data_IF_514406039851
#
_entry.id   IF_514406039851
#
_cell.length_a   1.000
_cell.length_b   1.000
_cell.length_c   1.000
_cell.angle_alpha   90.00
_cell.angle_beta   90.00
_cell.angle_gamma   90.00
#
_symmetry.space_group_name_H-M   'P 1'
#
loop_
_entity.id
_entity.type
_entity.pdbx_description
1 polymer ?
#
# COMPACT_ATOMS: atom_id res chain seq x y z
N UNK A 1 38.08 11.35 4.19
CA UNK A 1 37.28 11.55 4.90
C UNK A 1 36.07 10.68 4.89
N UNK A 2 35.37 9.79 4.89
CA UNK A 2 34.58 8.72 4.99
C UNK A 2 32.95 9.24 4.88
N UNK A 3 32.63 9.61 3.44
CA UNK A 3 30.94 9.92 3.90
C UNK A 3 30.24 8.71 5.26
N UNK A 4 29.86 9.24 5.92
CA UNK A 4 29.55 8.80 6.93
C UNK A 4 27.78 8.66 6.18
N UNK A 5 27.70 7.55 5.99
CA UNK A 5 25.90 6.85 5.18
C UNK A 5 24.77 7.47 6.41
N UNK A 6 24.18 8.27 6.10
CA UNK A 6 22.73 8.83 6.78
C UNK A 6 22.47 7.52 6.95
N UNK A 7 21.73 7.48 8.37
CA UNK A 7 21.35 5.93 8.49
C UNK A 7 20.09 5.52 7.67
N UNK A 8 19.60 5.36 6.79
CA UNK A 8 18.12 4.78 5.69
C UNK A 8 16.88 4.84 6.81
N UNK A 9 16.34 5.85 6.53
CA UNK A 9 14.83 5.66 7.50
C UNK A 9 14.01 4.09 6.99
N UNK A 10 14.11 3.87 8.52
CA UNK A 10 12.77 2.61 8.13
C UNK A 10 11.86 2.56 9.08
N UNK A 11 10.57 2.59 8.30
CA UNK A 11 9.00 2.92 8.90
C UNK A 11 8.84 1.56 9.59
N UNK A 12 8.39 1.83 11.31
CA UNK A 12 8.20 1.10 11.79
C UNK A 12 6.28 0.89 12.04
N UNK A 13 5.65 0.05 11.32
CA UNK A 13 4.26 -0.13 11.35
C UNK A 13 3.58 -0.30 12.58
N UNK A 14 4.00 -1.09 13.61
CA UNK A 14 4.05 -1.73 14.56
C UNK A 14 4.00 -0.52 15.65
N UNK A 15 5.23 -0.03 15.93
CA UNK A 15 5.14 1.65 16.61
C UNK A 15 4.31 2.44 15.99
N UNK A 16 3.54 2.65 15.21
CA UNK A 16 2.40 3.61 14.14
C UNK A 16 1.54 3.24 15.35
N UNK A 17 1.14 2.11 15.01
CA UNK A 17 -0.28 1.61 15.75
C UNK A 17 -0.42 1.56 17.13
N UNK A 18 0.69 1.41 17.87
CA UNK A 18 1.12 1.64 19.27
C UNK A 18 0.68 3.38 19.49
N UNK A 19 1.65 4.40 19.03
CA UNK A 19 1.16 5.72 19.11
C UNK A 19 -0.17 6.18 18.41
N UNK A 20 -0.73 5.63 17.64
CA UNK A 20 -2.31 5.84 17.09
C UNK A 20 -3.11 5.20 18.50
N UNK A 21 -3.26 4.16 18.79
CA UNK A 21 -3.80 3.45 20.32
C UNK A 21 -3.68 4.36 21.50
N UNK A 22 -2.99 5.14 21.70
CA UNK A 22 -2.60 6.27 22.49
C UNK A 22 -3.71 7.40 22.41
N UNK A 23 -4.05 7.62 21.62
CA UNK A 23 -4.81 8.93 20.92
C UNK A 23 -6.46 8.49 20.63
N UNK A 24 -6.72 7.10 20.23
CA UNK A 24 -7.37 6.65 20.04
C UNK A 24 -7.62 4.69 20.64
N UNK A 25 -7.75 4.64 21.81
CA UNK A 25 -8.06 3.42 23.12
C UNK A 25 -8.28 2.47 22.04
N UNK A 26 -10.01 2.63 21.14
CA UNK A 26 -10.52 1.68 20.53
C UNK A 26 -10.15 1.15 19.14
N UNK A 27 -9.34 1.34 19.03
CA UNK A 27 -8.30 1.37 17.49
C UNK A 27 -7.95 -0.17 17.76
N UNK A 28 -7.71 -0.70 18.40
CA UNK A 28 -7.55 -2.54 19.10
C UNK A 28 -8.88 -3.36 19.75
N UNK A 29 -9.71 -2.34 20.13
CA UNK A 29 -10.75 -3.65 20.64
C UNK A 29 -11.46 -4.24 19.90
N UNK A 30 -12.10 -5.05 19.71
CA UNK A 30 -13.26 -5.98 18.97
C UNK A 30 -14.11 -4.86 18.21
N UNK A 31 -14.78 -5.18 17.04
CA UNK A 31 -15.85 -4.04 16.67
C UNK A 31 -17.12 -4.66 17.13
N UNK A 32 -17.93 -3.45 17.40
CA UNK A 32 -19.09 -3.53 18.13
C UNK A 32 -20.16 -3.02 17.02
N UNK A 33 -21.26 -3.96 16.49
CA UNK A 33 -21.96 -3.18 15.88
C UNK A 33 -23.07 -2.08 16.48
N UNK A 34 -23.18 -2.35 17.82
CA UNK A 34 -23.90 -1.37 18.60
C UNK A 34 -23.35 -0.43 19.24
N UNK A 35 -22.07 -0.05 19.19
CA UNK A 35 -21.04 1.37 19.25
C UNK A 35 -20.23 1.86 18.25
N UNK A 36 -20.83 2.84 17.13
CA UNK A 36 -19.95 3.50 16.59
C UNK A 36 -18.57 4.29 17.17
N UNK A 37 -17.21 3.29 17.01
CA UNK A 37 -16.34 3.56 17.63
C UNK A 37 -15.76 5.03 16.76
N UNK A 38 -14.56 5.49 17.50
CA UNK A 38 -14.03 6.49 16.60
C UNK A 38 -12.87 5.52 15.64
N UNK A 39 -12.52 4.67 16.14
CA UNK A 39 -11.40 4.28 14.95
C UNK A 39 -12.08 3.52 13.87
N UNK A 40 -13.63 2.80 13.96
CA UNK A 40 -14.40 3.00 12.56
C UNK A 40 -14.25 4.12 11.77
N UNK A 41 -14.65 5.07 12.57
CA UNK A 41 -15.12 6.27 11.75
C UNK A 41 -13.70 7.00 11.15
N UNK A 42 -12.47 6.54 11.70
CA UNK A 42 -11.52 7.03 11.33
C UNK A 42 -11.07 5.87 9.90
N UNK A 43 -11.49 4.75 9.79
CA UNK A 43 -10.99 3.92 9.05
C UNK A 43 -11.81 4.08 7.75
N UNK A 44 -13.67 4.12 8.03
CA UNK A 44 -13.85 4.63 7.07
C UNK A 44 -14.03 5.75 6.30
N UNK A 45 -13.97 7.28 7.01
CA UNK A 45 -13.61 8.15 6.31
C UNK A 45 -11.94 7.83 5.77
N UNK A 46 -10.85 7.40 6.00
CA UNK A 46 -9.74 7.50 5.30
C UNK A 46 -9.73 6.79 3.97
N UNK A 47 -10.71 5.64 4.08
CA UNK A 47 -10.37 4.52 2.73
C UNK A 47 -11.71 4.93 1.86
N UNK A 48 -12.87 5.26 2.14
CA UNK A 48 -13.95 5.99 1.48
C UNK A 48 -14.07 6.90 0.96
N UNK A 49 -14.09 8.61 2.18
CA UNK A 49 -13.89 9.58 1.37
C UNK A 49 -12.28 10.35 1.18
N UNK A 50 -11.16 10.00 2.03
CA UNK A 50 -9.95 10.47 2.23
C UNK A 50 -9.23 10.37 0.89
N UNK A 51 -9.38 8.92 0.18
CA UNK A 51 -8.78 7.76 -0.73
C UNK A 51 -9.11 8.74 -2.15
N UNK A 52 -10.27 9.41 -2.49
CA UNK A 52 -10.95 10.47 -3.66
C UNK A 52 -9.94 11.60 -3.24
N UNK A 53 -10.42 12.16 -2.09
CA UNK A 53 -9.80 13.82 -1.91
C UNK A 53 -8.41 13.67 -2.57
N UNK A 54 -7.85 12.37 -2.07
CA UNK A 54 -6.08 12.61 -2.03
C UNK A 54 -5.91 12.65 -3.82
N UNK A 55 -6.66 11.50 -4.21
CA UNK A 55 -6.17 11.04 -5.98
C UNK A 55 -6.67 12.30 -6.54
N UNK A 56 -7.58 13.58 -6.24
CA UNK A 56 -8.30 14.79 -6.93
C UNK A 56 -7.02 15.50 -6.75
N UNK A 57 -6.54 15.90 -5.44
CA UNK A 57 -5.70 16.77 -5.39
C UNK A 57 -4.04 16.24 -5.88
N UNK A 58 -4.02 15.32 -6.08
CA UNK A 58 -2.57 15.04 -6.80
C UNK A 58 -2.84 15.02 -8.06
N UNK A 59 -3.94 14.80 -8.55
CA UNK A 59 -4.31 15.28 -10.10
C UNK A 59 -4.21 16.89 -10.41
N UNK A 60 -5.03 17.57 -9.28
CA UNK A 60 -4.78 18.73 -9.44
C UNK A 60 -3.42 19.36 -9.18
N UNK A 61 -2.80 18.60 -8.46
CA UNK A 61 -1.57 18.78 -7.98
C UNK A 61 -1.91 20.10 -6.79
N UNK A 62 -2.76 20.33 -5.79
CA UNK A 62 -2.88 20.64 -5.30
C UNK A 62 -2.52 20.45 -3.59
N UNK A 63 -1.45 20.72 -2.85
CA UNK A 63 -1.63 20.89 -1.07
C UNK A 63 -2.94 20.30 -0.51
N UNK A 64 -3.25 19.09 0.05
CA UNK A 64 -4.53 18.76 0.62
C UNK A 64 -4.36 18.45 1.97
N UNK A 65 -4.95 18.90 3.16
CA UNK A 65 -4.78 18.13 4.31
C UNK A 65 -6.30 17.84 4.87
N UNK A 66 -6.30 16.76 5.80
CA UNK A 66 -7.76 16.60 6.51
C UNK A 66 -7.54 16.66 8.20
N UNK A 67 -8.30 17.02 8.55
CA UNK A 67 -7.65 17.37 10.18
C UNK A 67 -9.24 16.61 11.07
N UNK A 68 -9.01 15.80 11.89
CA UNK A 68 -9.84 15.09 12.70
C UNK A 68 -9.32 15.04 14.33
N UNK A 69 -11.00 15.42 14.91
CA UNK A 69 -10.58 15.26 16.51
C UNK A 69 -11.28 13.58 16.53
N UNK A 70 -10.30 13.21 17.56
CA UNK A 70 -10.38 11.69 17.80
C UNK A 70 -11.12 12.12 19.27
N UNK A 71 -11.98 11.89 20.16
CA UNK A 71 -12.78 11.71 21.05
C UNK A 71 -13.25 10.80 22.41
N UNK A 72 -12.34 9.95 23.01
CA UNK A 72 -12.59 9.15 23.44
C UNK A 72 -12.41 9.24 24.99
N UNK A 73 -13.19 8.48 25.93
CA UNK A 73 -13.57 8.80 27.18
C UNK A 73 -12.57 7.85 27.76
N UNK A 74 -12.11 8.79 28.68
CA UNK A 74 -10.87 8.21 29.89
C UNK A 74 -11.68 7.03 31.21
N UNK A 75 -11.29 6.70 31.53
CA UNK A 75 -11.60 6.01 32.99
C UNK A 75 -12.52 6.18 33.50
N UNK A 76 -12.23 7.99 34.08
CA UNK A 76 -12.68 9.19 35.00
C UNK A 76 -13.97 9.78 34.25
N UNK A 77 -14.85 9.06 33.17
CA UNK A 77 -15.51 9.84 32.59
C UNK A 77 -15.50 11.02 31.52
N UNK A 78 -14.15 11.75 31.84
CA UNK A 78 -13.58 12.75 31.19
C UNK A 78 -13.43 12.35 30.01
N UNK A 79 -13.63 13.37 28.76
CA UNK A 79 -13.62 13.45 27.45
C UNK A 79 -12.55 13.79 26.83
N UNK A 80 -11.07 13.02 26.56
CA UNK A 80 -10.23 13.52 25.86
C UNK A 80 -10.42 13.89 24.06
N UNK A 81 -9.74 14.85 24.52
CA UNK A 81 -9.99 15.29 22.57
C UNK A 81 -8.53 15.00 21.63
N UNK A 82 -8.17 14.37 21.23
CA UNK A 82 -7.20 14.47 20.48
C UNK A 82 -7.43 14.72 18.63
N UNK A 83 -6.59 14.91 18.48
CA UNK A 83 -6.61 15.65 16.60
C UNK A 83 -5.25 14.43 16.19
N UNK A 84 -6.16 14.34 14.71
CA UNK A 84 -5.13 13.48 13.88
C UNK A 84 -5.24 14.48 12.25
N UNK A 85 -3.86 14.86 12.10
CA UNK A 85 -3.87 15.46 10.84
C UNK A 85 -3.09 14.51 9.51
N UNK A 86 -3.81 14.55 8.94
CA UNK A 86 -3.65 13.58 7.69
C UNK A 86 -3.33 14.44 6.41
N UNK A 87 -1.83 14.50 6.08
CA UNK A 87 -1.41 14.57 4.56
C UNK A 87 -2.04 14.46 3.89
N UNK A 88 -3.02 14.47 2.67
CA UNK A 88 -3.48 13.54 1.88
C UNK A 88 -2.57 13.76 0.47
N UNK A 89 -2.07 15.17 -0.09
CA UNK A 89 -1.19 15.45 -0.40
C UNK A 89 -0.10 16.74 -0.35
N UNK A 90 0.78 16.72 -0.77
CA UNK A 90 1.80 17.82 -0.98
C UNK A 90 2.69 17.67 -1.79
N UNK A 91 2.68 18.60 -3.00
CA UNK A 91 3.99 18.81 -3.58
C UNK A 91 5.57 19.09 -3.06
N UNK A 92 5.04 18.84 -2.07
CA UNK A 92 6.93 19.02 -1.28
C UNK A 92 6.76 18.12 -0.07
N UNK A 93 6.80 16.41 -0.02
CA UNK A 93 6.66 16.15 1.39
C UNK A 93 8.10 16.06 2.04
N UNK A 94 7.35 15.99 3.37
CA UNK A 94 8.26 16.25 4.38
C UNK A 94 9.42 14.57 4.37
N UNK A 95 10.30 15.52 4.94
CA UNK A 95 11.34 14.40 5.09
C UNK A 95 10.84 12.79 6.00
N UNK A 96 10.77 11.53 5.13
CA UNK A 96 10.27 10.36 5.62
C UNK A 96 10.53 10.38 7.15
N UNK A 97 9.65 10.40 8.38
CA UNK A 97 10.02 10.51 9.54
C UNK A 97 9.18 9.30 10.17
N UNK A 98 9.67 8.38 11.26
CA UNK A 98 8.33 7.72 11.84
C UNK A 98 7.53 8.55 12.68
N UNK A 99 6.20 8.74 12.48
CA UNK A 99 5.12 9.96 13.13
C UNK A 99 4.85 9.59 14.47
N UNK A 100 4.44 10.61 15.28
CA UNK A 100 5.11 10.66 16.68
C UNK A 100 4.23 11.67 17.07
N UNK A 101 3.53 11.30 18.71
CA UNK A 101 2.53 11.74 18.96
C UNK A 101 3.06 13.25 19.40
N UNK A 102 2.73 15.00 19.25
CA UNK A 102 3.15 15.80 19.93
C UNK A 102 1.95 16.41 20.76
N UNK A 103 1.59 16.65 22.35
CA UNK A 103 0.76 17.34 23.19
C UNK A 103 -0.68 16.64 21.98
N UNK A 104 -0.84 15.70 22.04
CA UNK A 104 -2.36 14.86 21.78
C UNK A 104 -2.54 15.25 19.95
N UNK A 105 -1.31 15.85 19.25
CA UNK A 105 -1.40 15.48 18.07
C UNK A 105 -0.52 14.54 17.24
N UNK A 106 -0.91 13.68 16.51
CA UNK A 106 -0.81 12.77 15.38
C UNK A 106 -0.36 12.88 13.65
N UNK A 107 0.50 13.91 13.59
CA UNK A 107 0.96 14.29 12.10
C UNK A 107 0.98 12.49 11.25
N UNK A 108 0.11 12.39 9.95
CA UNK A 108 0.16 11.23 9.10
C UNK A 108 0.66 11.83 7.74
N UNK A 109 1.09 11.08 7.37
CA UNK A 109 0.74 11.02 5.80
C UNK A 109 -0.31 10.23 5.00
N UNK A 110 -0.88 10.56 4.30
CA UNK A 110 -1.62 9.48 3.46
C UNK A 110 -1.79 7.97 3.44
N UNK A 111 -0.59 7.66 3.18
CA UNK A 111 -0.07 6.13 3.22
C UNK A 111 0.05 5.64 4.56
N UNK A 112 0.45 6.47 5.64
CA UNK A 112 0.42 5.80 7.53
C UNK A 112 -1.06 6.14 7.53
N UNK A 113 -1.92 6.62 7.30
CA UNK A 113 -3.06 6.63 7.95
C UNK A 113 -4.11 5.45 7.04
N UNK A 114 -3.93 5.29 6.03
CA UNK A 114 -4.26 4.20 5.02
C UNK A 114 -4.21 3.12 5.76
N UNK A 115 -3.02 2.96 6.26
CA UNK A 115 -2.55 1.44 6.70
C UNK A 115 -3.35 1.15 7.86
N UNK A 116 -3.36 2.24 8.68
CA UNK A 116 -4.15 1.97 9.71
C UNK A 116 -5.90 1.67 10.00
N UNK A 117 -5.93 2.58 8.52
CA UNK A 117 -7.36 2.22 7.98
C UNK A 117 -7.79 1.41 7.85
N UNK A 118 -7.15 0.44 7.08
CA UNK A 118 -6.93 -1.01 6.87
C UNK A 118 -6.73 -1.74 7.72
N UNK A 119 -5.63 -1.77 8.57
CA UNK A 119 -5.87 -2.31 9.53
C UNK A 119 -6.82 -2.44 10.67
N UNK A 120 -7.65 -1.66 10.61
CA UNK A 120 -8.97 -1.57 11.66
C UNK A 120 -9.97 -2.27 11.15
N UNK A 121 -10.27 -1.48 9.33
CA UNK A 121 -10.95 -2.34 8.76
C UNK A 121 -11.50 -3.70 8.89
N UNK A 122 -10.19 -4.48 8.36
CA UNK A 122 -10.00 -6.07 8.47
C UNK A 122 -10.72 -6.58 9.37
N UNK A 123 -10.60 -6.18 10.68
CA UNK A 123 -11.46 -6.67 12.18
C UNK A 123 -13.24 -6.52 11.88
N UNK A 124 -13.38 -6.11 10.93
CA UNK A 124 -14.41 -5.58 10.92
C UNK A 124 -14.89 -6.26 9.41
N UNK A 125 -14.51 -7.38 8.71
CA UNK A 125 -14.58 -7.68 7.51
C UNK A 125 -15.52 -9.32 8.07
N UNK A 126 -14.82 -10.23 9.35
CA UNK A 126 -15.43 -11.44 9.19
C UNK A 126 -16.82 -11.27 10.26
N UNK A 127 -17.24 -9.96 10.36
CA UNK A 127 -18.87 -9.72 10.91
C UNK A 127 -19.30 -9.50 9.97
N UNK A 128 -19.15 -8.36 8.74
CA UNK A 128 -20.11 -8.20 7.86
C UNK A 128 -19.73 -9.36 6.57
N UNK A 129 -19.07 -10.18 6.11
CA UNK A 129 -19.09 -12.02 5.61
C UNK A 129 -20.48 -12.54 6.58
N UNK A 130 -20.43 -12.71 8.06
CA UNK A 130 -21.69 -13.29 8.79
C UNK A 130 -22.93 -12.76 8.39
N UNK A 131 -22.81 -11.72 8.08
CA UNK A 131 -24.02 -10.99 7.74
C UNK A 131 -24.10 -10.81 6.33
N UNK A 132 -23.77 -12.03 5.34
CA UNK A 132 -23.89 -11.76 4.19
C UNK A 132 -23.29 -10.57 3.10
N UNK A 133 -22.40 -9.34 3.74
CA UNK A 133 -22.13 -8.68 3.21
C UNK A 133 -20.65 -8.47 2.68
N UNK A 134 -20.26 -8.67 1.40
CA UNK A 134 -19.09 -8.28 1.68
C UNK A 134 -18.89 -6.44 0.93
N UNK A 135 -17.87 -5.96 1.60
CA UNK A 135 -17.50 -4.91 1.26
C UNK A 135 -15.88 -4.73 1.02
N UNK A 136 -15.56 -4.00 -0.27
CA UNK A 136 -14.80 -4.24 -0.71
C UNK A 136 -14.06 -2.62 -0.49
N UNK A 137 -12.45 -2.53 -0.13
CA UNK A 137 -12.05 -1.01 -0.48
C UNK A 137 -11.69 -0.55 -1.99
N UNK A 138 -12.03 0.91 -2.22
CA UNK A 138 -11.83 1.37 -3.56
C UNK A 138 -11.22 0.94 -4.39
N UNK A 139 -9.31 0.48 -3.85
CA UNK A 139 -8.82 -0.09 -4.50
C UNK A 139 -8.66 -1.67 -4.99
N UNK A 140 -9.50 -2.56 -3.78
CA UNK A 140 -9.82 -4.05 -4.08
C UNK A 140 -10.81 -3.33 -4.92
N UNK A 141 -11.68 -3.42 -5.04
CA UNK A 141 -12.94 -3.55 -5.86
C UNK A 141 -12.70 -3.03 -6.81
N UNK A 142 -11.58 -2.02 -7.75
CA UNK A 142 -11.19 -1.69 -8.61
C UNK A 142 -10.41 -3.00 -9.72
N UNK A 143 -10.20 -3.88 -8.96
CA UNK A 143 -9.27 -5.45 -9.09
C UNK A 143 -10.12 -6.43 -9.30
N UNK A 144 -11.03 -6.43 -8.23
CA UNK A 144 -11.96 -8.14 -7.80
C UNK A 144 -13.08 -7.81 -7.80
N UNK A 145 -14.30 -8.41 -8.46
CA UNK A 145 -15.35 -8.38 -8.27
C UNK A 145 -16.32 -9.06 -6.96
N UNK A 146 -16.90 -8.45 -6.06
CA UNK A 146 -17.21 -8.78 -4.67
C UNK A 146 -18.08 -10.21 -4.77
N UNK A 147 -18.73 -10.32 -6.51
CA UNK A 147 -19.73 -11.64 -6.54
C UNK A 147 -18.95 -12.48 -6.91
N UNK A 148 -17.61 -12.93 -7.18
CA UNK A 148 -16.61 -13.96 -7.71
C UNK A 148 -16.10 -14.44 -6.62
N UNK A 149 -16.13 -13.24 -5.05
CA UNK A 149 -14.72 -13.71 -3.80
C UNK A 149 -15.62 -15.61 -3.33
N UNK A 150 -17.14 -15.30 -3.33
CA UNK A 150 -16.82 -16.79 -2.82
C UNK A 150 -16.63 -17.35 -3.69
N UNK A 151 -16.63 -17.65 -5.02
CA UNK A 151 -16.17 -18.92 -5.69
C UNK A 151 -14.75 -18.78 -5.85
N UNK A 152 -13.62 -18.00 -5.57
CA UNK A 152 -12.16 -17.29 -5.13
C UNK A 152 -11.91 -18.23 -4.40
N UNK A 153 -13.01 -18.25 -2.90
CA UNK A 153 -12.22 -18.59 -1.71
C UNK A 153 -12.43 -20.03 -1.71
N UNK A 154 -13.29 -20.78 -2.27
CA UNK A 154 -13.73 -22.28 -2.67
C UNK A 154 -12.19 -22.91 -3.45
N UNK A 155 -11.88 -22.10 -4.23
CA UNK A 155 -10.91 -22.44 -5.52
C UNK A 155 -9.54 -22.42 -4.52
N UNK A 156 -9.36 -21.69 -3.29
CA UNK A 156 -8.39 -21.61 -2.54
C UNK A 156 -8.02 -22.36 -1.64
N UNK A 157 -9.57 -22.94 -1.10
CA UNK A 157 -9.82 -23.49 -0.30
C UNK A 157 -9.73 -22.94 1.04
N UNK A 158 -10.49 -21.98 1.12
CA UNK A 158 -10.23 -21.12 2.84
C UNK A 158 -11.58 -20.06 2.55
N UNK A 159 -11.98 -20.25 4.42
CA UNK A 159 -12.47 -19.03 4.41
C UNK A 159 -13.11 -17.65 4.26
N UNK A 160 -14.40 -17.46 3.19
CA UNK A 160 -14.03 -16.25 2.85
C UNK A 160 -14.08 -15.04 3.35
N UNK A 161 -14.14 -14.69 4.92
CA UNK A 161 -13.84 -14.07 5.65
C UNK A 161 -12.32 -13.69 5.34
N UNK A 162 -11.22 -14.28 5.41
CA UNK A 162 -9.68 -14.55 5.49
C UNK A 162 -9.43 -14.57 3.83
N UNK A 163 -10.10 -14.60 3.43
CA UNK A 163 -9.40 -14.32 1.68
C UNK A 163 -10.16 -12.18 1.43
N UNK A 164 -11.06 -12.03 2.17
CA UNK A 164 -11.54 -10.74 1.67
C UNK A 164 -10.85 -9.90 2.59
N UNK A 165 -10.25 -10.54 3.74
CA UNK A 165 -9.20 -9.17 4.30
C UNK A 165 -7.72 -9.58 3.48
N UNK A 166 -7.65 -10.63 3.42
CA UNK A 166 -5.77 -11.07 2.29
C UNK A 166 -6.62 -9.93 0.96
N UNK A 167 -7.60 -9.92 0.43
CA UNK A 167 -7.37 -9.38 -0.75
C UNK A 167 -7.51 -7.10 -0.46
N UNK A 168 -8.11 -7.23 0.57
CA UNK A 168 -7.86 -5.36 0.85
C UNK A 168 -6.81 -5.43 1.74
N UNK A 169 -6.05 -6.11 2.09
CA UNK A 169 -4.71 -5.90 2.77
C UNK A 169 -3.67 -5.90 1.83
N UNK A 170 -3.69 -6.57 0.76
CA UNK A 170 -2.84 -6.85 -0.44
C UNK A 170 -2.71 -5.92 -1.53
N UNK A 171 -4.03 -5.18 -2.19
CA UNK A 171 -4.18 -4.22 -2.82
C UNK A 171 -3.79 -2.82 -2.08
N UNK A 172 -3.71 -2.88 -0.62
CA UNK A 172 -3.01 -1.81 0.04
C UNK A 172 -1.21 -1.68 -0.72
N UNK A 173 -1.26 0.05 -1.03
CA UNK A 173 -0.44 0.58 -1.08
C UNK A 173 0.80 -0.04 0.23
N UNK A 174 1.71 -0.67 0.37
CA UNK A 174 2.52 -1.00 1.35
C UNK A 174 2.09 -2.16 2.02
N UNK A 175 1.31 -2.58 1.46
CA UNK A 175 0.49 -3.71 2.42
C UNK A 175 0.95 -5.00 2.81
N UNK A 176 2.27 -4.89 2.87
CA UNK A 176 3.13 -5.82 2.94
C UNK A 176 3.34 -5.91 4.71
N UNK A 177 2.84 -4.43 5.23
CA UNK A 177 3.04 -4.37 6.81
C UNK A 177 1.65 -4.93 7.23
N UNK A 178 0.77 -5.25 6.59
CA UNK A 178 -0.65 -5.82 7.23
C UNK A 178 -0.67 -7.19 7.37
N UNK A 179 -1.04 -7.28 8.29
CA UNK A 179 -1.45 -8.80 9.25
C UNK A 179 -1.81 -9.67 8.09
N UNK A 180 -2.92 -9.42 7.25
CA UNK A 180 -3.23 -10.56 6.12
C UNK A 180 -2.93 -10.06 5.16
N UNK A 181 -2.07 -9.49 4.72
CA UNK A 181 -1.58 -9.27 3.16
C UNK A 181 -0.87 -10.52 2.75
N UNK A 182 -0.85 -11.10 1.39
CA UNK A 182 -0.09 -11.85 0.77
C UNK A 182 0.50 -11.05 -0.63
N UNK A 183 1.46 -12.31 -0.89
CA UNK A 183 2.18 -11.25 -1.81
C UNK A 183 1.65 -12.09 -3.39
N UNK A 184 1.56 -13.23 -3.60
CA UNK A 184 0.51 -13.91 -4.86
C UNK A 184 -0.62 -12.70 -5.12
N UNK A 185 -1.44 -12.00 -3.57
CA UNK A 185 -2.68 -11.47 -4.53
C UNK A 185 -1.97 -9.85 -4.68
N UNK A 186 -1.10 -9.42 -3.66
CA UNK A 186 -0.38 -7.89 -4.54
C UNK A 186 0.35 -8.00 -5.57
N UNK A 187 0.90 -9.31 -6.06
CA UNK A 187 1.32 -9.56 -7.30
C UNK A 187 0.07 -9.46 -8.41
N UNK A 188 -0.95 -9.55 -8.19
CA UNK A 188 -1.83 -10.18 -9.32
C UNK A 188 -2.57 -8.84 -9.48
N UNK A 189 -3.04 -7.64 -8.03
CA UNK A 189 -3.32 -6.71 -8.05
C UNK A 189 -2.39 -5.62 -8.86
N UNK A 190 -1.15 -5.91 -8.68
CA UNK A 190 0.03 -4.74 -9.52
C UNK A 190 0.15 -5.16 -11.15
N UNK A 191 0.18 -6.51 -11.03
CA UNK A 191 0.05 -6.62 -12.75
C UNK A 191 -1.03 -6.13 -13.83
N UNK A 192 -2.33 -6.52 -13.18
CA UNK A 192 -3.93 -5.88 -13.87
C UNK A 192 -3.63 -3.98 -13.54
N UNK A 193 -3.03 -3.59 -12.58
CA UNK A 193 -3.15 -2.13 -12.24
C UNK A 193 -2.04 -1.35 -13.22
N UNK A 194 -0.27 -1.96 -13.67
CA UNK A 194 0.78 -1.10 -14.06
C UNK A 194 -0.04 -1.79 -15.53
N UNK A 195 0.38 -1.13 -16.39
CA UNK A 195 -0.07 -1.52 -17.67
C UNK A 195 1.97 -1.30 -18.35
N UNK A 196 3.05 0.12 -17.89
CA UNK A 196 4.18 -0.04 -18.18
C UNK A 196 4.88 -1.29 -17.78
N UNK A 197 5.49 -2.25 -19.07
CA UNK A 197 6.32 -2.91 -19.04
C UNK A 197 7.51 -3.09 -18.06
N UNK A 198 8.37 -2.49 -18.10
CA UNK A 198 9.59 -1.87 -17.41
C UNK A 198 9.33 -1.32 -15.90
N UNK A 199 8.50 -0.59 -15.76
CA UNK A 199 7.82 -0.33 -14.66
C UNK A 199 7.33 -1.36 -13.46
N UNK A 200 6.47 -2.24 -14.43
CA UNK A 200 5.99 -3.53 -14.19
C UNK A 200 6.82 -4.72 -13.44
N UNK A 201 8.09 -4.82 -13.88
CA UNK A 201 9.16 -5.57 -13.71
C UNK A 201 9.83 -5.16 -12.41
N UNK A 202 10.37 -3.64 -12.77
CA UNK A 202 11.26 -3.07 -11.79
C UNK A 202 10.36 -3.43 -10.40
N UNK A 203 9.13 -2.66 -10.04
CA UNK A 203 8.09 -2.97 -8.94
C UNK A 203 7.47 -4.61 -8.55
N UNK A 204 7.52 -5.39 -9.25
CA UNK A 204 7.01 -7.30 -8.94
C UNK A 204 8.28 -7.55 -8.36
N UNK A 205 9.49 -7.20 -8.85
CA UNK A 205 11.03 -7.38 -7.64
C UNK A 205 10.82 -7.18 -6.90
N UNK A 206 10.28 -5.55 -6.30
CA UNK A 206 10.68 -5.18 -4.98
C UNK A 206 9.60 -5.35 -4.49
N UNK A 207 8.22 -5.44 -4.83
CA UNK A 207 6.95 -6.23 -4.03
C UNK A 207 7.29 -7.66 -3.44
N UNK A 208 8.33 -8.71 -4.17
CA UNK A 208 8.74 -9.80 -3.66
C UNK A 208 9.61 -9.72 -2.86
N UNK A 209 10.14 -8.49 -2.44
CA UNK A 209 11.27 -8.28 -2.23
C UNK A 209 10.86 -7.79 -0.51
N UNK A 210 10.21 -7.17 -0.59
CA UNK A 210 9.34 -6.54 1.00
C UNK A 210 8.42 -7.26 1.41
N UNK A 211 7.40 -8.30 0.45
CA UNK A 211 6.62 -9.07 1.04
C UNK A 211 7.59 -10.70 1.74
N UNK A 212 8.94 -10.40 1.19
CA UNK A 212 9.84 -12.28 1.79
C UNK A 212 10.84 -11.23 2.93
N UNK A 213 10.79 -10.20 3.18
CA UNK A 213 11.43 -9.25 4.13
C UNK A 213 10.37 -9.18 5.62
N UNK A 214 9.65 -9.43 5.34
CA UNK A 214 7.71 -9.23 6.27
C UNK A 214 7.37 -10.98 6.60
N UNK A 215 8.10 -12.02 6.14
CA UNK A 215 7.69 -13.75 5.88
C UNK A 215 6.64 -13.79 5.12
N UNK A 216 6.36 -13.23 4.53
CA UNK A 216 5.22 -13.61 3.51
C UNK A 216 5.73 -13.90 1.69
N UNK A 217 5.96 -15.21 1.82
CA UNK A 217 6.64 -15.45 0.70
C UNK A 217 5.68 -15.11 -0.57
N UNK A 218 6.18 -15.70 -1.77
CA UNK A 218 5.35 -15.77 -2.84
C UNK A 218 4.81 -17.03 -3.12
N UNK A 219 3.70 -17.21 -3.57
CA UNK A 219 3.07 -18.99 -3.73
C UNK A 219 2.77 -18.66 -5.49
N UNK A 220 3.27 -19.28 -5.73
CA UNK A 220 3.16 -19.76 -7.63
C UNK A 220 1.83 -20.27 -7.78
N UNK A 221 1.23 -21.08 -7.11
CA UNK A 221 -0.11 -21.90 -7.66
C UNK A 221 -1.35 -21.19 -7.03
N UNK A 222 -0.78 -20.03 -5.92
CA UNK A 222 -1.70 -19.72 -5.39
C UNK A 222 -2.01 -18.28 -6.45
N UNK A 223 -1.01 -17.55 -6.72
CA UNK A 223 -0.88 -16.81 -7.79
C UNK A 223 -1.97 -16.99 -9.33
N UNK A 224 -1.43 -18.17 -9.57
CA UNK A 224 -2.23 -19.07 -10.88
C UNK A 224 -3.78 -19.04 -10.35
N UNK A 225 -4.72 -18.96 -9.49
CA UNK A 225 -5.46 -18.76 -9.19
C UNK A 225 -6.04 -17.64 -8.85
N UNK A 226 -5.21 -16.47 -8.47
CA UNK A 226 -5.31 -15.09 -8.10
C UNK A 226 -6.31 -14.20 -9.18
N UNK A 227 -4.59 -14.78 -10.79
CA UNK A 227 -5.05 -14.12 -12.11
C UNK A 227 -6.41 -13.73 -12.55
N UNK A 228 -7.02 -15.54 -12.38
CA UNK A 228 -8.09 -15.84 -12.66
C UNK A 228 -9.33 -15.16 -12.60
N UNK A 229 -9.66 -15.12 -10.97
CA UNK A 229 -10.53 -13.61 -10.66
C UNK A 229 -10.27 -11.98 -10.72
N UNK A 230 -9.37 -11.75 -11.41
CA UNK A 230 -9.32 -10.65 -11.58
C UNK A 230 -9.88 -9.60 -12.82
N UNK A 231 -10.86 -9.00 -12.58
CA UNK A 231 -12.17 -8.40 -13.65
C UNK A 231 -11.56 -8.25 -14.94
N UNK A 232 -12.40 -8.88 -15.72
CA UNK A 232 -12.01 -8.68 -17.04
C UNK A 232 -11.92 -7.31 -17.31
N UNK A 233 -10.79 -6.18 -17.67
CA UNK A 233 -11.63 -4.97 -18.58
C UNK A 233 -12.11 -5.47 -19.86
N UNK A 234 -13.02 -4.63 -20.06
CA UNK A 234 -12.71 -4.43 -22.01
C UNK A 234 -11.62 -4.11 -22.28
N UNK A 235 -10.71 -4.49 -21.90
CA UNK A 235 -9.12 -4.19 -22.77
C UNK A 235 -9.04 -5.73 -23.69
N UNK A 236 -8.65 -4.97 -24.96
CA UNK A 236 -7.88 -5.90 -26.11
C UNK A 236 -6.72 -6.33 -25.63
N UNK A 237 -6.44 -7.29 -24.99
CA UNK A 237 -5.37 -8.04 -24.04
C UNK A 237 -5.12 -9.20 -24.52
N UNK A 238 -5.11 -10.04 -25.39
CA UNK A 238 -4.97 -11.92 -25.39
C UNK A 238 -4.29 -12.35 -24.46
N UNK A 239 -4.46 -13.44 -24.25
CA UNK A 239 -3.42 -14.69 -23.19
C UNK A 239 -2.26 -14.40 -22.97
N UNK A 240 -1.71 -14.03 -24.50
CA UNK A 240 -0.49 -13.80 -24.13
C UNK A 240 0.36 -12.55 -23.40
N UNK A 241 -0.28 -11.63 -23.18
CA UNK A 241 -0.30 -11.30 -21.74
C UNK A 241 0.39 -11.99 -20.46
N UNK A 242 -0.63 -12.80 -20.34
CA UNK A 242 -0.58 -13.46 -18.75
C UNK A 242 0.68 -14.52 -18.99
N UNK A 243 1.21 -15.31 -20.12
CA UNK A 243 2.20 -16.07 -20.14
C UNK A 243 3.19 -14.44 -20.44
N UNK A 244 3.57 -13.86 -20.62
CA UNK A 244 4.62 -12.97 -20.73
C UNK A 244 5.06 -12.27 -18.80
N UNK A 245 3.76 -12.01 -18.28
CA UNK A 245 3.68 -11.69 -17.00
C UNK A 245 4.52 -13.42 -16.62
N UNK A 246 4.14 -14.61 -16.15
CA UNK A 246 4.18 -15.74 -16.09
C UNK A 246 5.83 -15.46 -16.46
N UNK A 247 6.54 -15.57 -17.54
CA UNK A 247 7.96 -15.68 -17.70
C UNK A 247 8.89 -14.63 -16.81
N UNK A 248 8.18 -13.60 -16.68
CA UNK A 248 8.98 -12.32 -16.12
C UNK A 248 8.65 -12.58 -14.56
N UNK A 249 7.91 -13.42 -13.71
CA UNK A 249 8.07 -13.45 -12.78
C UNK A 249 9.20 -14.97 -12.59
N UNK A 250 8.53 -15.87 -13.25
CA UNK A 250 9.58 -17.11 -13.44
C UNK A 250 11.17 -16.80 -13.52
N UNK A 251 11.66 -15.83 -14.28
CA UNK A 251 12.66 -15.06 -14.58
C UNK A 251 13.67 -14.81 -13.48
N UNK A 252 12.89 -14.08 -12.09
CA UNK A 252 13.27 -13.72 -10.97
C UNK A 252 13.38 -14.71 -10.15
N UNK A 253 12.90 -15.85 -10.27
CA UNK A 253 13.37 -17.01 -9.30
C UNK A 253 14.64 -17.60 -9.57
N UNK A 254 14.84 -18.05 -11.04
CA UNK A 254 15.87 -18.85 -12.03
C UNK A 254 17.13 -17.89 -10.93
N UNK A 255 17.15 -16.58 -11.24
CA UNK A 255 18.16 -15.78 -11.04
C UNK A 255 18.92 -15.66 -9.59
N UNK A 256 18.21 -15.92 -8.38
CA UNK A 256 18.40 -15.32 -7.40
C UNK A 256 18.86 -17.12 -6.47
N UNK A 257 19.02 -18.49 -7.75
CA UNK A 257 19.44 -19.84 -6.78
C UNK A 257 21.07 -19.95 -7.35
N UNK A 258 21.59 -18.84 -8.07
CA UNK A 258 23.01 -18.73 -8.35
C UNK A 258 23.77 -18.69 -7.26
N UNK A 259 24.56 -20.04 -6.56
CA UNK A 259 25.87 -19.11 -5.58
C UNK A 259 26.32 -17.87 -6.38
N UNK A 260 26.79 -17.36 -5.59
CA UNK A 260 28.12 -16.37 -6.57
C UNK A 260 29.64 -17.01 -6.74
N UNK A 261 30.19 -17.39 -8.03
CA UNK A 261 31.24 -18.12 -8.23
C UNK A 261 32.36 -17.48 -7.06
N UNK A 262 33.05 -17.76 -7.32
CA UNK A 262 34.21 -16.84 -6.46
C UNK A 262 34.88 -15.77 -7.06
N UNK A 263 34.91 -14.65 -6.35
CA UNK A 263 35.89 -13.55 -7.38
C UNK A 263 37.00 -14.11 -8.74
N UNK A 264 37.40 -13.19 -9.22
CA UNK A 264 38.30 -12.45 -9.63
C UNK A 264 38.20 -11.04 -10.09
N UNK A 265 39.08 -10.41 -9.77
CA UNK A 265 39.67 -8.99 -9.86
C UNK A 265 39.12 -8.18 -11.02
N UNK A 266 38.84 -6.95 -10.92
CA UNK A 266 39.58 -5.50 -11.96
C UNK A 266 38.79 -5.23 -13.42
N UNK A 267 38.21 -4.66 -12.96
CA UNK A 267 38.05 -3.04 -14.05
C UNK A 267 37.88 -2.96 -15.54
N UNK A 268 36.69 -2.60 -15.63
CA UNK A 268 36.64 -1.22 -16.44
C UNK A 268 35.07 -0.39 -16.54
N UNK A 269 35.65 1.08 -16.52
CA UNK A 269 35.16 2.09 -16.76
C UNK A 269 33.65 2.63 -16.58
N UNK A 270 33.70 3.84 -15.34
CA UNK A 270 32.52 4.52 -15.27
C UNK A 270 31.67 5.11 -16.83
N UNK A 271 31.17 4.51 -17.31
CA UNK A 271 30.02 5.18 -18.11
C UNK A 271 29.30 6.46 -17.66
N UNK A 272 29.34 7.83 -18.04
CA UNK A 272 28.98 8.91 -18.45
C UNK A 272 27.64 9.21 -18.18
N UNK A 273 25.83 8.64 -17.50
CA UNK A 273 25.13 8.63 -17.85
C UNK A 273 24.57 10.09 -18.57
N UNK A 274 24.52 10.04 -19.52
CA UNK A 274 23.81 11.54 -19.91
C UNK A 274 22.41 11.66 -19.78
N UNK A 275 22.04 12.62 -19.49
CA UNK A 275 20.47 12.79 -18.34
C UNK A 275 19.62 13.22 -19.61
N UNK A 276 17.76 12.65 -20.04
CA UNK A 276 17.69 12.23 -21.16
C UNK A 276 16.31 12.98 -20.75
N UNK A 277 16.59 15.15 -20.48
CA UNK A 277 16.31 15.95 -20.70
C UNK A 277 16.54 16.61 -21.52
N UNK A 278 16.56 17.02 -22.51
CA UNK A 278 16.94 17.54 -23.80
C UNK A 278 15.46 18.92 -23.80
N UNK A 279 15.96 19.87 -22.76
CA UNK A 279 15.77 21.62 -22.49
C UNK A 279 16.27 22.49 -23.95
N UNK A 280 15.81 22.21 -25.17
CA UNK A 280 16.59 22.99 -25.72
C UNK A 280 15.66 24.88 -25.73
N UNK A 281 16.28 25.07 -24.71
CA UNK A 281 15.64 27.03 -24.91
C UNK A 281 16.67 27.61 -25.26
N UNK A 282 16.19 28.40 -26.52
CA UNK A 282 17.41 29.73 -27.20
C UNK A 282 16.79 30.93 -26.14
N UNK A 283 18.12 31.13 -25.34
CA UNK A 283 18.37 32.21 -24.93
C UNK A 283 18.55 33.37 -25.86
N UNK A 284 17.60 34.45 -25.96
CA UNK A 284 18.02 35.42 -26.79
C UNK A 284 18.83 36.60 -25.62
N UNK A 285 20.22 36.55 -26.05
CA UNK A 285 20.57 37.58 -26.11
C UNK A 285 20.85 38.49 -27.01
N UNK A 286 20.25 39.87 -26.55
CA UNK A 286 20.79 41.04 -26.86
C UNK A 286 19.81 42.10 -26.81
N UNK A 287 19.83 42.95 -25.39
CA UNK A 287 20.25 44.48 -25.34
C UNK A 287 20.31 45.07 -24.48
N UNK A 288 21.48 45.87 -24.25
CA UNK A 288 21.95 46.67 -23.76
C UNK A 288 22.76 47.55 -24.29
N UNK A 289 21.17 48.80 -24.54
CA UNK A 289 22.05 50.44 -24.56
C UNK A 289 21.11 50.85 -24.55
#
# INVERSE_FOLDING_TARGET
MSEIAKPKFIFDFQKLMKTFTEICPDFCDEPSYANATMSRRFAEQVIFEYSREAKEAKAKNIDEVRKMTLVSKCAQEYSIKNKVTILLYTKNPPPPTQPSLLHGHLELTFKQASLLAVAKYCQLVPYLVARNEIVLTPLAGAIFAKEDLPEFARALREPLPDLVMAIISSCQTDGYYLQHSRCDIALAALIKTVNDLKMRASIVKKTIKMYKLYGKDFDMARFEICIKFLKSEKVKGSNYDIEQIFSSVMSIDLKNNVQPPPNPLRSTEKRKIKCAANFSGKTDQNRKK
#
